data_IF_479134160855
#
_entry.id   IF_479134160855
#
_cell.length_a   1.000
_cell.length_b   1.000
_cell.length_c   1.000
_cell.angle_alpha   90.00
_cell.angle_beta   90.00
_cell.angle_gamma   90.00
#
_symmetry.space_group_name_H-M   'P 1'
#
loop_
_entity.id
_entity.type
_entity.pdbx_description
1 polymer ?
#
# COMPACT_ATOMS: atom_id res chain seq x y z
N UNK A 1 15.00 -5.67 -78.53
CA UNK A 1 15.54 -5.10 -77.05
C UNK A 1 14.69 -5.73 -76.05
N UNK A 2 15.24 -5.92 -75.29
CA UNK A 2 14.14 -6.34 -73.72
C UNK A 2 14.72 -5.79 -72.93
N UNK A 3 14.08 -4.67 -71.96
CA UNK A 3 14.89 -4.06 -70.93
C UNK A 3 14.18 -5.24 -69.69
N UNK A 4 15.68 -5.04 -68.70
CA UNK A 4 15.43 -5.84 -67.43
C UNK A 4 15.62 -4.91 -66.50
N UNK A 5 14.06 -4.50 -66.10
CA UNK A 5 13.47 -4.10 -64.93
C UNK A 5 14.55 -4.36 -63.64
N UNK A 6 15.95 -3.84 -63.02
CA UNK A 6 16.28 -4.43 -61.60
C UNK A 6 15.14 -3.66 -60.66
N UNK A 7 14.44 -4.57 -59.73
CA UNK A 7 13.32 -4.24 -58.62
C UNK A 7 14.53 -4.10 -57.55
N UNK A 8 14.96 -2.70 -57.02
CA UNK A 8 15.82 -2.71 -55.91
C UNK A 8 14.86 -2.59 -54.52
N UNK A 9 15.00 -3.94 -53.98
CA UNK A 9 13.72 -3.82 -52.62
C UNK A 9 15.20 -3.35 -51.65
N UNK A 10 14.41 -2.27 -51.11
CA UNK A 10 15.18 -1.85 -49.68
C UNK A 10 14.63 -2.43 -48.07
N UNK A 11 15.43 -3.24 -47.88
CA UNK A 11 15.28 -3.65 -46.44
C UNK A 11 15.78 -3.08 -45.18
N UNK A 12 14.99 -2.16 -45.26
CA UNK A 12 14.93 -1.22 -43.41
C UNK A 12 14.86 -2.38 -42.69
N UNK A 13 16.15 -2.67 -42.01
CA UNK A 13 16.73 -3.11 -40.92
C UNK A 13 16.12 -1.91 -40.08
N UNK A 14 15.25 -1.85 -39.18
CA UNK A 14 14.67 -1.34 -37.97
C UNK A 14 15.64 -2.13 -36.75
N UNK A 15 17.07 -1.19 -36.42
CA UNK A 15 18.01 -1.51 -35.75
C UNK A 15 16.94 -0.90 -34.17
N UNK A 16 16.05 -2.21 -33.99
CA UNK A 16 15.76 -1.81 -32.59
C UNK A 16 16.74 -1.96 -31.76
N UNK A 17 16.85 -0.60 -30.99
CA UNK A 17 18.18 -0.55 -29.71
C UNK A 17 17.61 -0.84 -28.64
N UNK A 18 17.77 -2.13 -28.28
CA UNK A 18 17.36 -2.71 -26.98
C UNK A 18 18.10 -1.53 -26.23
N UNK A 19 17.24 -1.06 -25.56
CA UNK A 19 17.82 -0.29 -24.32
C UNK A 19 18.02 -0.99 -23.39
N UNK A 20 19.81 -0.99 -23.20
CA UNK A 20 19.92 -1.79 -21.80
C UNK A 20 19.02 -1.60 -20.50
N UNK A 21 18.59 -2.29 -20.28
CA UNK A 21 17.65 -2.67 -18.72
C UNK A 21 19.01 -2.19 -17.68
N UNK A 22 18.39 -0.72 -16.79
CA UNK A 22 19.46 -0.76 -15.65
C UNK A 22 18.52 -0.25 -14.21
N UNK A 23 18.81 -0.64 -13.03
CA UNK A 23 18.18 0.00 -11.83
C UNK A 23 17.39 1.28 -11.89
N UNK A 24 16.07 1.60 -11.90
CA UNK A 24 15.16 2.67 -12.39
C UNK A 24 15.10 3.08 -13.35
N UNK A 25 15.68 2.89 -14.40
CA UNK A 25 16.33 2.85 -16.11
C UNK A 25 17.11 4.33 -15.88
N UNK A 26 17.90 4.15 -14.84
CA UNK A 26 19.83 4.82 -14.49
C UNK A 26 20.44 4.18 -15.42
N UNK A 27 21.16 5.54 -16.28
CA UNK A 27 22.11 4.85 -17.04
C UNK A 27 23.41 4.91 -16.60
N UNK A 28 24.19 4.01 -16.53
CA UNK A 28 25.67 3.70 -16.62
C UNK A 28 25.77 3.31 -15.02
N UNK A 29 25.09 2.12 -14.37
CA UNK A 29 25.92 1.94 -13.35
C UNK A 29 26.88 1.52 -12.74
N UNK A 30 27.93 1.71 -12.41
CA UNK A 30 29.52 1.12 -12.23
C UNK A 30 29.43 0.15 -12.11
N UNK A 31 28.52 -0.53 -10.73
CA UNK A 31 27.96 -1.46 -10.69
C UNK A 31 26.89 -1.72 -10.45
N UNK A 32 26.64 -3.01 -10.67
CA UNK A 32 24.75 -3.28 -10.61
C UNK A 32 25.08 -4.81 -9.84
N UNK A 33 24.50 -5.78 -9.07
CA UNK A 33 24.83 -7.14 -8.54
C UNK A 33 23.96 -7.65 -7.39
N UNK A 34 23.68 -8.60 -7.19
CA UNK A 34 23.01 -9.39 -6.10
C UNK A 34 23.91 -9.90 -4.90
N UNK A 35 25.17 -10.34 -5.11
CA UNK A 35 26.26 -10.54 -4.47
C UNK A 35 27.02 -9.70 -3.69
N UNK A 36 27.62 -10.10 -2.26
CA UNK A 36 28.34 -9.56 -1.22
C UNK A 36 29.50 -9.78 -2.00
N UNK A 37 30.42 -8.74 -2.43
CA UNK A 37 31.15 -8.49 -2.76
C UNK A 37 32.52 -7.37 -2.90
N UNK A 38 33.73 -7.85 -2.73
CA UNK A 38 34.29 -6.14 -3.17
C UNK A 38 34.85 -5.80 -4.34
N UNK A 39 34.41 -4.62 -4.48
CA UNK A 39 34.88 -4.52 -6.10
C UNK A 39 35.47 -2.74 -5.72
N UNK A 40 36.60 -2.77 -6.72
CA UNK A 40 36.78 -1.73 -7.25
C UNK A 40 35.78 0.21 -7.69
N UNK A 41 36.25 0.87 -7.28
CA UNK A 41 35.42 1.76 -7.37
C UNK A 41 36.33 3.27 -7.74
N UNK A 42 36.00 4.09 -8.68
CA UNK A 42 36.27 5.40 -8.92
C UNK A 42 35.68 6.28 -8.68
N UNK A 43 35.96 6.81 -7.44
CA UNK A 43 34.70 8.08 -6.87
C UNK A 43 34.99 9.38 -6.69
N UNK A 44 36.36 9.69 -7.70
CA UNK A 44 36.97 11.27 -8.22
C UNK A 44 35.57 11.88 -7.95
N UNK A 45 34.69 11.88 -8.80
CA UNK A 45 33.49 12.96 -9.33
C UNK A 45 32.49 12.79 -8.04
N UNK A 46 32.04 12.03 -6.80
CA UNK A 46 31.13 11.92 -6.25
C UNK A 46 30.65 10.04 -6.48
N UNK A 47 30.16 9.71 -5.18
CA UNK A 47 29.80 8.33 -5.48
C UNK A 47 28.37 8.46 -4.93
N UNK A 48 27.32 7.17 -5.91
CA UNK A 48 26.16 7.03 -5.17
C UNK A 48 26.01 5.40 -4.94
N UNK A 49 25.77 5.22 -3.76
CA UNK A 49 25.39 3.26 -3.25
C UNK A 49 23.88 3.53 -3.01
N UNK A 50 23.29 2.59 -3.70
CA UNK A 50 21.71 2.21 -2.97
C UNK A 50 21.48 0.64 -3.32
N UNK A 51 21.01 0.35 -1.98
CA UNK A 51 20.94 -1.08 -1.84
C UNK A 51 20.06 -1.59 -0.73
N UNK A 52 19.74 -3.12 -1.24
CA UNK A 52 18.80 -3.59 -0.23
C UNK A 52 19.32 -5.03 0.20
N UNK A 53 19.22 -4.57 1.68
CA UNK A 53 20.25 -5.60 2.73
C UNK A 53 18.96 -6.65 3.61
N UNK A 54 19.21 -7.76 4.04
CA UNK A 54 18.35 -8.46 4.91
C UNK A 54 19.17 -8.14 6.23
N UNK A 55 19.27 -7.94 7.03
CA UNK A 55 19.96 -7.30 8.12
C UNK A 55 19.22 -8.45 9.34
N UNK A 56 20.06 -9.08 10.27
CA UNK A 56 19.80 -9.76 11.60
C UNK A 56 20.30 -9.30 12.52
N UNK A 57 20.08 -9.67 13.93
CA UNK A 57 20.68 -9.31 15.07
C UNK A 57 20.77 -7.92 15.39
N UNK A 58 21.03 -7.49 16.65
CA UNK A 58 20.81 -6.09 17.00
C UNK A 58 22.47 -5.31 17.44
N UNK A 59 23.10 -5.85 17.31
CA UNK A 59 24.77 -5.01 17.17
C UNK A 59 24.59 -4.31 16.08
N UNK A 60 25.88 -3.45 16.12
CA UNK A 60 26.09 -2.78 15.35
C UNK A 60 26.75 -3.43 14.12
N UNK A 61 26.61 -3.41 12.84
CA UNK A 61 26.55 -3.87 11.80
C UNK A 61 27.54 -3.46 10.53
N UNK A 62 28.16 -3.50 9.51
CA UNK A 62 28.67 -2.72 8.39
C UNK A 62 27.70 -3.15 7.32
N UNK A 63 26.81 -2.21 6.65
CA UNK A 63 26.07 -2.65 5.26
C UNK A 63 27.18 -2.50 4.17
N UNK A 64 27.95 -1.39 4.09
CA UNK A 64 29.17 -1.40 2.96
C UNK A 64 30.32 -0.25 3.83
N UNK A 65 31.02 -0.29 3.73
CA UNK A 65 32.33 0.31 3.74
C UNK A 65 33.35 0.65 2.53
N UNK A 66 33.83 1.69 2.62
CA UNK A 66 34.42 2.23 1.00
C UNK A 66 36.08 2.83 2.22
N UNK A 67 37.09 2.63 1.14
CA UNK A 67 38.54 2.70 1.57
C UNK A 67 39.54 1.39 2.67
N UNK A 68 40.22 2.22 3.21
CA UNK A 68 41.14 1.03 4.33
C UNK A 68 42.09 1.90 5.10
N UNK A 69 42.24 1.33 6.66
CA UNK A 69 42.26 1.97 7.26
C UNK A 69 41.93 2.94 8.26
N UNK A 70 42.52 4.06 8.46
CA UNK A 70 41.76 4.68 9.50
C UNK A 70 40.41 5.45 8.71
N UNK A 71 40.54 6.39 7.89
CA UNK A 71 39.58 6.79 6.67
C UNK A 71 39.15 6.01 6.02
N UNK A 72 37.76 5.65 6.70
CA UNK A 72 36.78 4.87 6.35
C UNK A 72 35.44 5.17 6.21
N UNK A 73 34.71 5.42 4.87
CA UNK A 73 33.26 5.89 5.03
C UNK A 73 32.53 4.35 4.92
N UNK A 74 31.46 4.86 5.89
CA UNK A 74 30.20 3.31 5.94
C UNK A 74 29.10 3.58 6.52
N UNK A 75 28.37 3.07 5.56
CA UNK A 75 26.85 2.69 6.69
C UNK A 75 26.98 1.65 6.78
N UNK A 76 26.53 2.35 8.45
CA UNK A 76 26.15 1.41 9.65
C UNK A 76 24.85 1.02 10.38
N UNK A 77 24.85 0.00 10.51
CA UNK A 77 22.97 -0.54 11.26
C UNK A 77 23.01 -0.89 12.41
N UNK A 78 22.02 -0.59 13.17
CA UNK A 78 21.60 -1.47 14.53
C UNK A 78 20.02 -1.91 13.73
N UNK A 79 19.73 -2.74 15.08
CA UNK A 79 18.23 -3.37 14.82
C UNK A 79 16.90 -1.82 15.64
N UNK A 80 17.79 -0.66 15.64
CA UNK A 80 16.99 0.81 16.24
C UNK A 80 17.80 1.62 15.84
N UNK A 81 18.92 1.88 14.93
CA UNK A 81 19.45 2.99 14.74
C UNK A 81 20.25 2.81 12.85
N UNK A 82 20.14 3.62 12.38
CA UNK A 82 21.12 3.45 11.13
C UNK A 82 22.21 5.08 11.06
N UNK A 83 23.53 4.83 10.81
CA UNK A 83 24.30 5.85 10.15
C UNK A 83 24.89 5.68 9.51
N UNK A 84 24.12 7.08 8.29
CA UNK A 84 24.29 6.79 6.78
C UNK A 84 25.75 7.75 6.29
N UNK A 85 27.35 7.07 7.38
CA UNK A 85 28.49 7.51 7.13
C UNK A 85 28.79 9.43 6.35
N UNK A 86 27.90 10.31 6.71
CA UNK A 86 28.00 11.74 6.30
C UNK A 86 27.76 12.01 7.87
N UNK A 87 27.35 11.70 9.17
CA UNK A 87 27.63 12.30 10.08
C UNK A 87 25.67 12.29 10.28
N UNK A 88 25.18 11.75 9.62
CA UNK A 88 23.44 11.53 9.66
C UNK A 88 23.53 10.53 10.24
N UNK A 89 22.97 10.64 11.73
CA UNK A 89 21.99 9.21 12.23
C UNK A 89 20.92 9.29 12.40
N UNK A 90 20.22 8.40 11.73
CA UNK A 90 18.60 8.06 11.75
C UNK A 90 18.06 6.93 13.18
N UNK A 91 17.47 7.42 14.16
CA UNK A 91 17.30 6.99 15.37
C UNK A 91 15.80 6.59 15.26
N UNK A 92 15.17 5.13 14.72
CA UNK A 92 14.01 4.65 15.15
C UNK A 92 13.53 4.14 16.52
N UNK A 93 12.70 5.45 17.08
CA UNK A 93 12.38 5.92 18.72
C UNK A 93 11.87 4.78 19.35
N UNK A 94 10.87 4.34 18.73
CA UNK A 94 9.78 2.70 18.88
C UNK A 94 10.00 1.33 18.34
N UNK A 95 9.88 1.36 17.39
CA UNK A 95 9.96 0.04 16.27
C UNK A 95 11.19 -0.59 15.97
N UNK A 96 11.07 -1.72 16.06
CA UNK A 96 12.45 -2.77 15.45
C UNK A 96 12.51 -2.14 13.78
N UNK A 97 13.62 -2.01 13.55
CA UNK A 97 13.60 -1.62 11.55
C UNK A 97 13.47 -2.96 11.42
N UNK A 98 12.74 -3.02 10.01
CA UNK A 98 12.64 -4.66 9.46
C UNK A 98 13.18 -5.13 9.10
N UNK A 99 13.38 -6.57 8.49
CA UNK A 99 14.27 -6.88 8.92
C UNK A 99 14.97 -6.89 6.99
N UNK A 100 14.42 -6.48 6.20
CA UNK A 100 14.60 -6.14 4.61
C UNK A 100 14.24 -4.74 4.88
N UNK A 101 15.83 -4.20 4.50
CA UNK A 101 15.94 -2.92 4.39
C UNK A 101 16.69 -1.97 3.20
N UNK A 102 16.12 -0.90 2.67
CA UNK A 102 16.61 0.16 1.57
C UNK A 102 17.73 0.84 2.28
N UNK A 103 18.93 0.81 1.70
CA UNK A 103 20.01 1.88 1.97
C UNK A 103 20.50 3.20 0.73
N UNK A 104 20.12 4.35 1.03
CA UNK A 104 20.23 4.78 -0.19
C UNK A 104 21.71 5.53 0.38
N UNK A 105 22.56 6.38 0.06
CA UNK A 105 24.30 7.30 0.37
C UNK A 105 24.39 8.07 -0.82
N UNK A 106 24.42 9.12 -0.88
CA UNK A 106 24.80 9.87 -1.92
C UNK A 106 26.32 11.22 -1.77
N UNK A 107 26.95 11.58 -2.48
CA UNK A 107 28.41 12.83 -2.37
C UNK A 107 28.54 12.91 -3.43
N UNK A 108 28.75 13.94 -3.19
CA UNK A 108 29.92 15.04 -4.45
C UNK A 108 31.14 15.00 -4.04
N UNK A 109 31.45 14.62 -2.99
CA UNK A 109 33.19 14.74 -2.37
C UNK A 109 33.59 14.00 -3.48
N UNK A 110 35.16 13.61 -3.25
CA UNK A 110 35.89 12.91 -4.35
C UNK A 110 36.49 12.27 -2.93
N UNK A 111 36.11 10.29 -3.07
CA UNK A 111 36.31 9.85 -2.41
C UNK A 111 37.37 8.88 -2.76
N UNK A 112 38.52 9.52 -3.96
CA UNK A 112 39.58 8.87 -4.17
C UNK A 112 38.94 7.93 -5.49
N UNK A 113 40.19 7.58 -5.98
CA UNK A 113 40.02 6.57 -7.01
C UNK A 113 40.33 4.90 -7.03
N UNK A 114 40.02 4.13 -7.22
CA UNK A 114 40.46 2.68 -7.13
C UNK A 114 40.73 2.16 -5.70
N UNK A 115 39.89 2.94 -5.14
CA UNK A 115 39.19 2.07 -3.88
C UNK A 115 38.67 1.30 -3.92
N UNK A 116 38.26 0.19 -2.70
CA UNK A 116 37.60 -0.97 -2.42
C UNK A 116 36.16 -0.69 -1.67
N UNK A 117 35.17 -0.78 -2.42
CA UNK A 117 34.14 -0.96 -1.74
C UNK A 117 34.05 -2.31 -1.18
N UNK A 118 33.85 -2.64 -0.05
CA UNK A 118 33.31 -3.80 0.83
C UNK A 118 31.48 -3.79 0.88
N UNK A 119 30.59 -4.69 0.40
CA UNK A 119 29.52 -5.06 0.29
C UNK A 119 29.19 -6.33 1.57
N UNK A 120 28.26 -5.75 2.99
CA UNK A 120 28.27 -6.34 4.07
C UNK A 120 29.36 -6.41 4.74
N UNK A 121 30.33 -6.03 4.62
CA UNK A 121 31.78 -6.42 5.48
C UNK A 121 32.58 -4.45 5.87
N UNK A 122 32.71 -4.98 7.23
CA UNK A 122 33.79 -3.68 7.95
C UNK A 122 34.86 -3.79 7.53
N UNK A 123 35.18 -2.60 6.21
CA UNK A 123 36.89 -2.89 5.75
C UNK A 123 38.13 -2.77 6.39
N UNK A 124 37.80 -2.22 8.02
CA UNK A 124 38.62 -2.31 8.83
C UNK A 124 38.89 -3.64 10.15
N UNK A 125 39.34 -4.58 10.41
CA UNK A 125 39.23 -5.45 11.46
C UNK A 125 39.20 -4.80 13.16
N UNK A 126 40.10 -3.68 12.70
CA UNK A 126 40.33 -3.24 13.91
C UNK A 126 39.20 -2.40 14.67
N UNK A 127 38.18 -2.08 13.99
CA UNK A 127 36.98 -1.42 14.34
C UNK A 127 35.69 -2.28 14.80
N UNK A 128 35.12 -1.99 16.16
CA UNK A 128 34.21 -2.32 17.12
C UNK A 128 33.22 -3.15 15.80
N UNK A 129 33.22 -2.44 14.88
CA UNK A 129 32.20 -2.87 13.84
C UNK A 129 31.67 -3.97 13.15
N UNK A 130 30.82 -4.55 13.39
CA UNK A 130 30.92 -6.20 12.68
C UNK A 130 30.43 -6.19 11.63
N UNK A 131 30.88 -7.11 10.59
CA UNK A 131 30.09 -7.67 9.51
C UNK A 131 28.86 -7.73 8.97
N UNK A 132 27.97 -7.45 8.37
CA UNK A 132 26.71 -7.72 8.30
C UNK A 132 26.06 -9.05 8.82
N UNK A 133 25.39 -9.62 9.69
CA UNK A 133 24.47 -10.54 9.86
C UNK A 133 23.72 -10.88 9.15
N UNK A 134 23.41 -11.32 8.41
CA UNK A 134 22.51 -11.37 7.33
C UNK A 134 23.46 -10.91 6.02
N UNK A 135 22.80 -11.17 4.55
CA UNK A 135 23.00 -10.59 3.11
C UNK A 135 22.35 -9.43 2.79
N UNK A 136 23.35 -8.85 1.89
CA UNK A 136 22.97 -7.73 1.25
C UNK A 136 22.45 -8.83 -0.37
N UNK A 137 20.82 -7.74 -0.85
CA UNK A 137 20.02 -8.92 -1.30
C UNK A 137 20.29 -8.27 -3.29
N UNK A 138 20.48 -6.70 -3.06
CA UNK A 138 20.62 -6.48 -4.59
C UNK A 138 21.59 -4.72 -4.13
N UNK A 139 22.28 -4.64 -5.08
CA UNK A 139 23.01 -2.88 -4.68
C UNK A 139 23.08 -2.82 -6.30
N UNK A 140 23.37 -1.46 -6.63
CA UNK A 140 24.05 -0.39 -7.38
C UNK A 140 24.24 0.62 -6.62
N UNK A 141 25.45 0.95 -7.15
CA UNK A 141 26.71 2.08 -7.30
C UNK A 141 26.75 2.66 -8.73
N UNK A 142 26.84 3.97 -8.47
CA UNK A 142 27.27 4.85 -9.31
C UNK A 142 28.45 5.50 -8.81
N UNK A 143 29.19 6.01 -9.79
CA UNK A 143 30.88 6.93 -9.63
C UNK A 143 30.22 8.14 -9.74
N UNK A 144 29.07 8.78 -9.40
CA UNK A 144 28.59 9.59 -9.37
C UNK A 144 27.69 10.22 -8.63
N UNK A 145 27.43 11.69 -7.87
CA UNK A 145 26.15 11.87 -7.40
C UNK A 145 25.27 11.72 -8.58
N UNK A 146 24.37 10.87 -8.15
CA UNK A 146 22.63 10.86 -8.68
C UNK A 146 22.04 12.21 -8.78
N UNK A 147 21.45 13.16 -9.60
CA UNK A 147 20.25 13.44 -9.12
C UNK A 147 19.12 13.13 -8.20
N UNK A 148 18.39 14.06 -7.45
CA UNK A 148 17.49 13.40 -6.36
C UNK A 148 16.54 12.60 -7.35
N UNK A 149 15.91 13.17 -8.60
CA UNK A 149 14.94 12.41 -9.30
C UNK A 149 15.65 10.89 -9.98
N UNK A 150 16.84 10.85 -10.03
CA UNK A 150 17.91 9.43 -10.76
C UNK A 150 18.09 8.81 -9.66
N UNK A 151 17.89 9.16 -8.22
CA UNK A 151 18.22 8.45 -6.91
C UNK A 151 16.57 7.31 -6.90
N UNK A 152 15.61 8.45 -6.53
CA UNK A 152 14.20 7.96 -6.36
C UNK A 152 14.28 7.22 -7.25
N UNK A 153 14.28 7.09 -8.40
CA UNK A 153 13.73 6.25 -10.05
C UNK A 153 14.53 4.46 -9.32
N UNK A 154 16.25 4.56 -8.97
CA UNK A 154 16.80 3.92 -8.64
C UNK A 154 15.82 2.70 -7.00
N UNK A 155 15.84 4.05 -6.15
CA UNK A 155 15.39 3.80 -4.68
C UNK A 155 13.46 2.53 -4.83
N UNK A 156 12.65 3.70 -5.90
CA UNK A 156 11.81 3.01 -6.40
C UNK A 156 11.57 1.61 -6.75
N UNK A 157 12.31 1.45 -7.56
CA UNK A 157 12.80 -0.07 -8.44
C UNK A 157 13.44 -0.73 -7.34
N UNK A 158 14.15 -0.54 -6.44
CA UNK A 158 14.64 -1.47 -5.46
C UNK A 158 13.49 -1.94 -4.38
N UNK A 159 12.79 -0.84 -3.88
CA UNK A 159 11.44 -0.87 -3.16
C UNK A 159 10.56 -1.64 -3.43
N UNK A 160 9.73 -1.31 -4.80
CA UNK A 160 9.16 -2.55 -5.44
C UNK A 160 9.47 -3.39 -5.18
N UNK A 161 10.62 -3.51 -5.93
CA UNK A 161 11.40 -5.15 -6.40
C UNK A 161 10.90 -6.13 -5.03
N UNK A 162 11.20 -5.20 -4.03
CA UNK A 162 11.33 -6.03 -2.79
C UNK A 162 10.16 -5.95 -1.61
N UNK A 163 9.74 -5.21 -1.82
CA UNK A 163 8.19 -4.83 -1.27
C UNK A 163 8.41 -3.90 0.17
N UNK A 164 9.59 -3.47 -0.07
CA UNK A 164 10.06 -2.59 1.34
C UNK A 164 9.56 -1.05 1.00
N UNK A 165 8.89 -0.37 2.04
CA UNK A 165 8.21 1.02 2.08
C UNK A 165 9.24 2.27 1.87
N UNK A 166 9.04 3.18 1.04
CA UNK A 166 10.04 4.42 0.84
C UNK A 166 8.92 5.19 1.77
N UNK A 167 9.40 5.99 2.61
CA UNK A 167 9.05 7.06 3.39
C UNK A 167 8.94 8.68 2.31
N UNK A 168 9.44 8.17 0.90
CA UNK A 168 8.76 9.52 0.11
C UNK A 168 7.97 9.05 -1.37
N UNK A 169 8.17 9.44 -2.60
CA UNK A 169 7.29 9.43 -3.78
C UNK A 169 8.29 8.47 -4.76
N UNK A 170 7.28 7.62 -4.96
CA UNK A 170 7.52 6.58 -6.00
C UNK A 170 7.62 6.90 -7.27
N UNK A 171 8.68 6.49 -8.07
CA UNK A 171 8.98 7.19 -9.53
C UNK A 171 8.97 6.05 -10.48
N UNK A 172 8.23 5.79 -11.30
CA UNK A 172 8.88 5.19 -12.49
C UNK A 172 10.30 5.61 -13.31
N UNK A 173 10.59 4.40 -14.28
CA UNK A 173 11.80 4.52 -15.25
C UNK A 173 11.69 5.63 -16.03
N UNK A 174 10.60 6.37 -16.12
CA UNK A 174 10.47 7.45 -17.05
C UNK A 174 10.09 9.02 -16.10
N UNK A 175 10.09 9.06 -15.10
CA UNK A 175 10.15 9.94 -13.78
C UNK A 175 8.59 10.51 -13.69
N UNK A 176 7.65 9.73 -14.24
CA UNK A 176 6.30 10.06 -13.24
C UNK A 176 5.78 9.50 -11.88
N UNK A 177 5.34 10.17 -11.47
CA UNK A 177 5.00 9.56 -10.20
C UNK A 177 3.99 8.94 -10.02
N UNK A 178 4.19 7.45 -9.60
CA UNK A 178 3.51 6.19 -9.36
C UNK A 178 2.60 6.38 -8.17
N UNK A 179 3.50 6.89 -6.95
CA UNK A 179 2.99 6.85 -5.71
C UNK A 179 3.51 8.53 -5.81
N UNK A 180 2.41 9.20 -4.64
CA UNK A 180 2.92 10.58 -4.29
C UNK A 180 2.75 10.07 -2.53
N UNK A 181 3.94 10.39 -1.92
CA UNK A 181 4.16 10.54 -0.57
C UNK A 181 3.83 11.59 0.29
N UNK A 182 3.50 12.75 0.00
CA UNK A 182 3.40 14.11 0.61
C UNK A 182 1.38 14.05 0.23
N UNK A 183 0.69 13.74 -1.06
CA UNK A 183 -0.77 13.59 -0.62
C UNK A 183 -1.30 12.53 -0.22
N UNK A 184 -0.23 11.05 0.08
CA UNK A 184 -1.09 9.82 0.61
C UNK A 184 -0.39 9.22 1.80
N UNK A 185 0.34 10.62 2.60
CA UNK A 185 1.19 10.23 3.77
C UNK A 185 0.41 9.49 5.06
N UNK A 186 -0.90 9.73 4.95
CA UNK A 186 -2.02 9.24 5.88
C UNK A 186 -2.14 7.56 5.77
N UNK A 187 -1.41 7.20 4.54
CA UNK A 187 -1.54 5.60 4.02
C UNK A 187 -0.02 5.29 3.36
N UNK A 188 1.30 5.95 4.19
CA UNK A 188 2.72 5.60 3.80
C UNK A 188 3.27 4.43 4.87
N UNK A 189 2.53 3.66 5.46
CA UNK A 189 2.64 2.40 5.44
C UNK A 189 2.96 1.01 5.01
N UNK A 190 3.71 0.30 4.62
CA UNK A 190 3.70 -1.23 4.19
C UNK A 190 3.31 -1.20 2.70
N UNK A 191 3.70 -0.19 1.75
CA UNK A 191 3.69 -0.04 0.33
C UNK A 191 4.64 -0.97 -0.65
N UNK A 192 3.14 -1.27 -1.10
CA UNK A 192 3.84 -2.27 -2.30
C UNK A 192 2.79 -2.15 -3.49
N UNK A 193 3.30 -2.79 -4.54
CA UNK A 193 2.84 -2.42 -6.44
C UNK A 193 2.72 -3.77 -7.01
N UNK A 194 2.35 -4.14 -7.97
CA UNK A 194 2.47 -4.28 -9.13
C UNK A 194 2.58 -3.17 -10.00
N UNK A 195 3.51 -3.76 -11.07
CA UNK A 195 4.25 -2.72 -12.00
C UNK A 195 4.61 -3.53 -13.26
N UNK A 196 4.91 -2.91 -14.13
CA UNK A 196 5.39 -3.13 -15.14
C UNK A 196 6.53 -1.78 -15.71
N UNK A 197 7.64 -2.12 -15.49
CA UNK A 197 8.68 -1.12 -16.26
C UNK A 197 9.91 -1.76 -17.10
N UNK A 198 9.64 -2.02 -18.15
CA UNK A 198 10.80 -2.29 -19.18
C UNK A 198 11.91 -1.96 -19.12
N UNK A 199 12.41 -0.82 -18.95
CA UNK A 199 13.41 0.32 -18.88
C UNK A 199 14.03 -0.32 -17.72
N UNK A 200 13.95 -0.83 -16.55
CA UNK A 200 13.87 -1.10 -15.13
C UNK A 200 14.07 -2.54 -15.46
N UNK A 201 13.61 -3.41 -16.06
CA UNK A 201 13.23 -5.18 -15.70
C UNK A 201 12.56 -5.81 -14.82
N UNK A 202 11.55 -4.85 -14.66
CA UNK A 202 10.82 -5.29 -13.54
C UNK A 202 9.29 -5.03 -13.94
N UNK A 203 9.14 -6.43 -13.80
CA UNK A 203 7.57 -6.73 -14.20
C UNK A 203 6.85 -7.90 -12.64
N UNK A 204 5.96 -7.14 -12.26
CA UNK A 204 5.51 -8.08 -10.97
C UNK A 204 3.94 -7.72 -11.12
N UNK A 205 3.22 -9.04 -11.36
CA UNK A 205 2.00 -9.41 -11.32
C UNK A 205 1.63 -9.49 -9.66
N UNK A 206 2.17 -10.06 -8.72
CA UNK A 206 1.55 -10.22 -7.75
C UNK A 206 2.88 -9.78 -6.26
N UNK A 207 1.97 -8.68 -5.32
CA UNK A 207 3.42 -7.98 -4.76
C UNK A 207 2.13 -8.41 -3.06
N UNK A 208 3.32 -8.39 -2.01
CA UNK A 208 2.64 -8.36 -0.74
C UNK A 208 3.52 -7.50 -0.04
N UNK A 209 3.00 -6.25 1.08
CA UNK A 209 4.97 -5.97 2.02
C UNK A 209 5.52 -6.92 2.56
N UNK A 210 6.68 -6.64 2.02
CA UNK A 210 7.71 -7.72 3.13
C UNK A 210 7.67 -7.10 4.80
N UNK A 211 7.38 -5.75 5.21
CA UNK A 211 6.86 -5.35 6.52
C UNK A 211 6.32 -6.29 7.68
N UNK A 212 6.44 -5.90 8.77
CA UNK A 212 5.78 -6.35 9.79
C UNK A 212 4.49 -5.95 9.52
N UNK A 213 3.92 -7.11 9.99
CA UNK A 213 2.14 -7.01 9.61
C UNK A 213 1.92 -6.98 8.14
N UNK A 214 2.27 -7.23 7.34
CA UNK A 214 2.03 -7.09 6.17
C UNK A 214 0.82 -8.20 5.75
N UNK A 215 -0.13 -7.80 5.88
CA UNK A 215 -1.41 -8.41 5.49
C UNK A 215 -2.60 -8.86 4.43
N UNK A 216 -2.37 -7.79 3.77
CA UNK A 216 -2.83 -8.06 2.00
C UNK A 216 -1.39 -8.71 0.81
N UNK A 217 -2.07 -9.35 0.04
CA UNK A 217 -1.66 -9.85 -0.82
C UNK A 217 -2.48 -9.34 -2.31
N UNK A 218 -1.91 -8.58 -2.86
CA UNK A 218 -2.96 -8.05 -4.84
C UNK A 218 -2.39 -8.87 -5.51
N UNK A 219 -2.84 -8.85 -6.55
CA UNK A 219 -2.52 -9.59 -7.32
C UNK A 219 -3.24 -9.90 -8.49
N UNK A 220 -2.74 -9.87 -9.90
CA UNK A 220 -3.39 -9.43 -11.29
C UNK A 220 -2.94 -10.97 -12.07
N UNK A 221 -4.28 -11.40 -13.17
CA UNK A 221 -4.31 -13.02 -13.82
C UNK A 221 -3.72 -12.27 -15.46
N UNK A 222 -4.10 -10.90 -15.68
CA UNK A 222 -4.00 -10.08 -16.53
C UNK A 222 -2.12 -9.19 -16.66
N UNK A 223 -1.38 -9.25 -17.44
CA UNK A 223 0.10 -9.50 -17.08
C UNK A 223 -0.18 -7.30 -17.66
N UNK A 224 0.38 -6.54 -16.93
CA UNK A 224 0.50 -5.13 -16.95
C UNK A 224 1.32 -4.40 -18.35
N UNK A 225 0.63 -3.54 -19.10
CA UNK A 225 1.66 -2.96 -19.81
C UNK A 225 2.65 -2.08 -19.18
N UNK A 226 4.08 -2.02 -20.39
CA UNK A 226 5.26 -0.99 -19.95
C UNK A 226 4.60 0.46 -19.49
N UNK A 227 5.08 0.47 -18.31
CA UNK A 227 4.69 2.11 -17.73
C UNK A 227 3.54 1.87 -16.93
N UNK A 228 2.30 0.74 -16.38
CA UNK A 228 0.96 0.64 -16.16
C UNK A 228 1.82 0.13 -14.46
N UNK A 229 1.12 0.48 -13.83
CA UNK A 229 1.17 0.12 -12.43
C UNK A 229 0.21 0.05 -10.93
N UNK A 230 0.19 -0.33 -9.85
CA UNK A 230 -1.27 -0.52 -8.63
C UNK A 230 -0.13 -0.54 -7.38
N UNK A 231 -0.10 0.46 -7.44
CA UNK A 231 0.64 0.33 -5.58
C UNK A 231 -0.56 0.72 -4.99
N UNK A 232 -0.16 0.21 -3.73
CA UNK A 232 -0.98 0.29 -2.11
C UNK A 232 -0.25 0.66 -1.04
N UNK A 233 -0.77 0.90 -0.37
CA UNK A 233 -0.34 1.56 1.13
C UNK A 233 -1.35 1.61 2.01
N UNK A 234 -0.79 1.66 3.74
CA UNK A 234 -1.88 1.54 4.91
C UNK A 234 -1.93 2.72 5.65
N UNK A 235 -2.77 2.87 6.29
CA UNK A 235 -2.89 4.06 7.48
C UNK A 235 -2.07 3.63 8.90
N UNK A 236 -1.69 2.34 8.75
CA UNK A 236 -1.03 2.10 9.95
C UNK A 236 -2.05 1.68 11.44
N UNK A 237 -3.07 1.91 11.12
CA UNK A 237 -4.00 1.00 11.66
C UNK A 237 -4.17 -0.10 12.24
N UNK A 238 -4.63 -0.32 14.00
CA UNK A 238 -4.67 -1.50 14.32
C UNK A 238 -5.21 -2.41 13.43
N UNK A 239 -4.79 -4.09 13.29
CA UNK A 239 -5.20 -5.24 12.64
C UNK A 239 -6.17 -5.95 14.11
N UNK A 240 -7.24 -5.28 14.42
CA UNK A 240 -8.37 -5.37 15.16
C UNK A 240 -9.74 -5.40 14.75
N UNK A 241 -11.12 -6.09 14.68
CA UNK A 241 -12.21 -5.26 14.47
C UNK A 241 -12.70 -4.55 15.64
N UNK A 242 -13.14 -3.61 15.25
CA UNK A 242 -14.43 -2.48 16.08
C UNK A 242 -15.38 -3.02 15.82
N UNK A 243 -16.87 -3.48 16.99
CA UNK A 243 -17.94 -3.86 16.41
C UNK A 243 -18.79 -2.76 17.28
N UNK A 244 -19.88 -2.15 16.83
CA UNK A 244 -20.62 -1.51 17.43
C UNK A 244 -22.19 -1.91 17.13
N UNK A 245 -23.37 -1.84 17.57
CA UNK A 245 -24.78 -1.80 17.38
C UNK A 245 -25.00 -0.86 16.26
N UNK A 246 -24.34 0.28 15.69
CA UNK A 246 -24.46 1.43 14.27
C UNK A 246 -24.23 0.31 13.24
N UNK A 247 -22.38 0.72 13.76
CA UNK A 247 -21.80 0.74 12.12
C UNK A 247 -21.25 -1.13 11.87
N UNK A 248 -21.81 -2.18 12.54
CA UNK A 248 -21.20 -3.53 12.45
C UNK A 248 -20.32 -3.91 12.92
N UNK A 249 -19.42 -4.66 12.05
CA UNK A 249 -17.74 -5.32 12.87
C UNK A 249 -17.29 -4.95 11.10
N UNK A 250 -15.97 -3.84 11.63
CA UNK A 250 -15.11 -3.02 11.05
C UNK A 250 -13.43 -3.43 11.38
N UNK A 251 -12.54 -3.44 10.43
CA UNK A 251 -11.18 -3.77 10.74
C UNK A 251 -10.26 -2.35 10.71
N UNK A 252 -9.72 -2.05 11.74
CA UNK A 252 -9.21 -0.68 12.03
C UNK A 252 -8.43 -0.10 10.83
N UNK A 253 -7.42 -1.41 10.42
CA UNK A 253 -6.81 -0.97 9.06
C UNK A 253 -7.35 -0.50 7.99
N UNK A 254 -6.72 0.22 7.30
CA UNK A 254 -7.14 0.77 6.26
C UNK A 254 -6.30 1.52 4.79
N UNK A 255 -6.47 0.76 3.89
CA UNK A 255 -5.64 0.83 2.37
C UNK A 255 -6.20 1.67 1.46
N UNK A 256 -5.35 2.32 0.92
CA UNK A 256 -5.41 3.33 -0.33
C UNK A 256 -4.65 3.45 -1.40
N UNK A 257 -5.36 2.96 -2.61
CA UNK A 257 -4.50 2.73 -3.62
C UNK A 257 -3.82 3.62 -4.70
N UNK A 258 -3.24 3.32 -5.80
CA UNK A 258 -2.78 4.35 -6.88
C UNK A 258 -2.62 3.66 -7.89
N UNK A 259 -3.65 3.96 -9.19
CA UNK A 259 -3.61 3.12 -10.44
C UNK A 259 -2.93 4.58 -10.97
N UNK A 260 -1.88 4.39 -12.12
CA UNK A 260 -1.08 4.73 -12.90
C UNK A 260 -1.41 4.14 -14.52
N UNK A 261 -1.43 4.66 -15.26
CA UNK A 261 -1.75 4.71 -16.93
C UNK A 261 -3.15 2.77 -17.39
N UNK A 262 -3.66 2.54 -16.76
CA UNK A 262 -4.71 1.74 -16.55
C UNK A 262 -5.78 2.15 -15.68
N UNK A 263 -7.44 2.03 -16.94
CA UNK A 263 -8.40 2.17 -16.14
C UNK A 263 -8.88 1.20 -15.62
N UNK A 264 -9.37 1.38 -14.41
CA UNK A 264 -10.17 0.49 -13.37
C UNK A 264 -9.90 -1.41 -13.64
N UNK A 265 -8.58 -1.47 -13.36
CA UNK A 265 -7.92 -2.50 -13.16
C UNK A 265 -8.80 -3.19 -12.03
N UNK A 266 -8.66 -4.79 -12.90
CA UNK A 266 -9.97 -5.63 -12.15
C UNK A 266 -8.41 -6.70 -11.66
N UNK A 267 -8.62 -6.81 -9.94
CA UNK A 267 -7.34 -7.27 -8.47
C UNK A 267 -7.88 -8.33 -8.45
N UNK A 268 -6.96 -9.88 -7.73
CA UNK A 268 -7.26 -10.12 -6.64
C UNK A 268 -7.06 -9.76 -4.96
N UNK A 269 -7.95 -9.54 -4.18
CA UNK A 269 -7.25 -9.46 -2.78
C UNK A 269 -7.31 -10.56 -2.29
N UNK A 270 -6.09 -10.87 -1.12
CA UNK A 270 -5.88 -12.21 -0.50
C UNK A 270 -5.56 -11.42 0.77
N UNK A 271 -6.36 -11.49 1.88
CA UNK A 271 -5.78 -11.63 3.17
C UNK A 271 -5.53 -12.59 3.99
N UNK A 272 -4.40 -12.09 4.57
CA UNK A 272 -3.94 -13.51 5.42
C UNK A 272 -4.41 -14.05 6.48
N UNK A 273 -5.41 -14.95 5.73
CA UNK A 273 -6.13 -15.85 6.80
C UNK A 273 -6.25 -16.31 7.83
N UNK A 274 -4.96 -16.95 8.26
CA UNK A 274 -4.87 -17.49 9.72
C UNK A 274 -4.74 -15.98 10.65
N UNK A 275 -4.27 -14.93 10.11
CA UNK A 275 -4.23 -13.41 11.11
C UNK A 275 -5.85 -13.52 11.07
N UNK A 276 -6.22 -13.40 9.59
CA UNK A 276 -7.79 -12.50 10.07
C UNK A 276 -8.34 -13.36 11.03
N UNK A 277 -8.45 -14.96 10.72
CA UNK A 277 -9.71 -15.66 11.95
C UNK A 277 -9.04 -15.57 12.90
N UNK A 278 -7.88 -14.99 13.46
CA UNK A 278 -7.73 -14.81 14.99
C UNK A 278 -8.57 -13.86 15.03
N UNK A 279 -8.04 -12.40 14.76
CA UNK A 279 -8.59 -11.54 15.13
C UNK A 279 -10.17 -10.71 14.92
N UNK A 280 -10.73 -11.73 13.97
CA UNK A 280 -12.03 -11.73 13.68
C UNK A 280 -12.59 -12.92 13.06
N UNK A 281 -12.39 -14.20 14.06
CA UNK A 281 -13.75 -15.38 14.10
C UNK A 281 -14.94 -15.18 13.65
N UNK A 282 -15.35 -15.31 12.46
CA UNK A 282 -17.04 -15.64 11.96
C UNK A 282 -17.62 -16.14 12.41
N UNK A 283 -19.00 -15.74 12.91
CA UNK A 283 -20.17 -16.47 13.91
C UNK A 283 -20.85 -16.92 12.30
N UNK A 284 -21.91 -18.08 12.99
CA UNK A 284 -22.42 -18.68 12.27
C UNK A 284 -23.26 -17.57 11.37
N UNK A 285 -23.47 -18.05 10.11
CA UNK A 285 -23.64 -17.18 8.79
C UNK A 285 -23.39 -15.75 8.81
N UNK A 286 -21.97 -15.78 8.95
CA UNK A 286 -21.51 -14.42 8.67
C UNK A 286 -20.46 -14.92 7.72
N UNK A 287 -19.72 -13.93 6.89
CA UNK A 287 -19.02 -13.70 5.29
C UNK A 287 -18.03 -12.38 6.11
N UNK A 288 -16.78 -12.23 5.51
CA UNK A 288 -15.99 -11.07 5.29
C UNK A 288 -16.32 -10.77 4.00
N UNK A 289 -16.11 -9.58 3.86
CA UNK A 289 -16.47 -8.35 2.95
C UNK A 289 -14.98 -7.57 2.55
N UNK A 290 -14.79 -7.15 1.23
CA UNK A 290 -13.47 -6.21 1.42
C UNK A 290 -14.99 -4.99 0.64
N UNK A 291 -15.02 -4.23 1.69
CA UNK A 291 -15.49 -2.57 1.66
C UNK A 291 -14.72 -1.49 0.89
N UNK A 292 -15.10 -0.86 0.02
CA UNK A 292 -14.49 -0.28 -1.18
C UNK A 292 -14.78 1.13 -1.54
N UNK A 293 -14.63 2.30 -0.87
CA UNK A 293 -14.77 3.36 -1.19
C UNK A 293 -13.85 4.32 -2.24
N UNK A 294 -14.68 4.55 -3.61
CA UNK A 294 -14.08 4.59 -4.89
C UNK A 294 -13.82 6.66 -4.50
N UNK A 295 -14.58 7.25 -3.45
CA UNK A 295 -13.90 8.84 -2.94
C UNK A 295 -12.63 9.08 -2.68
N UNK A 296 -12.25 7.94 -2.58
CA UNK A 296 -10.72 8.20 -1.56
C UNK A 296 -10.25 8.97 -0.31
N UNK A 297 -11.87 8.87 0.18
CA UNK A 297 -11.66 9.98 1.14
C UNK A 297 -11.46 9.21 2.83
N UNK A 298 -11.77 7.44 2.08
CA UNK A 298 -12.06 6.95 3.60
C UNK A 298 -13.39 6.59 4.37
N UNK A 299 -14.21 7.65 4.06
CA UNK A 299 -15.81 7.89 4.87
C UNK A 299 -16.61 6.86 4.54
N UNK A 300 -15.93 6.19 3.49
CA UNK A 300 -17.58 4.59 2.95
C UNK A 300 -18.82 5.61 3.21
N UNK A 301 -19.28 6.20 2.88
CA UNK A 301 -20.60 6.90 2.35
C UNK A 301 -21.01 5.98 2.13
N UNK A 302 -22.67 5.75 2.13
CA UNK A 302 -23.51 4.91 1.93
C UNK A 302 -23.81 4.74 0.74
N UNK A 303 -23.81 6.27 -0.10
CA UNK A 303 -24.19 6.25 -1.57
C UNK A 303 -22.83 5.87 -2.75
N UNK A 304 -21.95 5.39 -2.66
CA UNK A 304 -20.98 5.17 -3.24
C UNK A 304 -19.58 3.95 -3.30
N UNK A 305 -19.98 3.40 -1.51
CA UNK A 305 -19.40 2.26 -1.13
C UNK A 305 -20.06 1.07 -1.49
N UNK A 306 -18.95 0.45 -2.26
CA UNK A 306 -19.27 -1.14 -2.31
C UNK A 306 -18.36 -2.13 -1.73
N UNK A 307 -19.41 -3.34 -1.62
CA UNK A 307 -18.82 -4.63 -1.02
C UNK A 307 -18.84 -5.80 -1.71
N UNK A 308 -17.53 -6.32 -1.79
CA UNK A 308 -17.10 -7.53 -2.45
C UNK A 308 -17.18 -8.39 -1.53
N UNK A 309 -17.85 -9.62 -1.58
CA UNK A 309 -18.18 -10.77 -0.43
C UNK A 309 -16.59 -11.69 -1.07
N UNK A 310 -16.06 -12.28 0.25
CA UNK A 310 -15.08 -13.67 -0.02
C UNK A 310 -15.18 -14.45 -0.69
N UNK A 311 -14.91 -15.14 -1.67
CA UNK A 311 -14.91 -16.43 -2.19
C UNK A 311 -13.61 -17.45 -1.20
N UNK A 312 -14.20 -18.23 -0.84
CA UNK A 312 -13.81 -19.17 -0.07
C UNK A 312 -13.41 -20.79 -0.52
N UNK A 313 -13.20 -20.52 -1.89
CA UNK A 313 -13.25 -21.80 -2.32
C UNK A 313 -11.22 -22.16 -3.27
N UNK A 314 -10.61 -21.77 -2.22
CA UNK A 314 -9.26 -22.46 -2.98
C UNK A 314 -7.88 -22.46 -1.88
N UNK A 315 -7.94 -23.42 -0.91
CA UNK A 315 -7.54 -23.96 0.61
C UNK A 315 -8.08 -22.56 1.56
N UNK A 316 -6.96 -22.15 2.59
CA UNK A 316 -7.82 -21.84 3.78
C UNK A 316 -7.63 -20.31 3.25
N UNK A 317 -7.50 -19.90 2.18
CA UNK A 317 -6.86 -18.65 1.77
C UNK A 317 -8.66 -17.86 1.55
N UNK A 318 -8.71 -17.06 1.83
CA UNK A 318 -9.56 -15.60 2.20
C UNK A 318 -9.20 -14.74 1.21
N UNK A 319 -10.14 -14.97 0.26
CA UNK A 319 -9.86 -14.14 -1.44
C UNK A 319 -10.35 -13.45 -1.54
N UNK A 320 -10.91 -12.23 -2.09
CA UNK A 320 -11.90 -11.13 -3.00
C UNK A 320 -11.17 -11.39 -4.44
N UNK A 321 -12.19 -11.47 -5.41
CA UNK A 321 -12.18 -11.78 -6.83
C UNK A 321 -11.91 -10.28 -7.50
N UNK A 322 -11.64 -10.20 -8.59
CA UNK A 322 -12.10 -9.17 -9.29
C UNK A 322 -12.34 -8.02 -8.85
N UNK A 323 -11.78 -7.40 -7.71
CA UNK A 323 -11.74 -6.54 -7.04
C UNK A 323 -11.55 -5.27 -8.53
N UNK A 324 -12.27 -4.28 -8.80
CA UNK A 324 -12.40 -2.59 -9.72
C UNK A 324 -11.59 -1.99 -8.86
N UNK A 325 -10.44 -1.46 -9.17
CA UNK A 325 -9.97 -0.44 -8.03
C UNK A 325 -9.69 0.34 -9.27
N UNK A 326 -10.22 2.09 -8.58
CA UNK A 326 -10.03 3.11 -9.17
C UNK A 326 -8.64 3.90 -9.21
N UNK A 327 -8.21 5.04 -9.38
CA UNK A 327 -6.96 5.81 -8.69
C UNK A 327 -7.16 5.67 -7.83
N UNK A 328 -7.78 5.85 -6.36
CA UNK A 328 -7.13 6.32 -4.93
C UNK A 328 -8.53 5.60 -4.15
N UNK A 329 -8.63 4.91 -4.65
CA UNK A 329 -9.54 4.11 -3.27
C UNK A 329 -9.43 3.81 -2.17
N UNK A 330 -10.05 4.05 -1.40
CA UNK A 330 -9.93 3.61 0.20
C UNK A 330 -10.50 2.18 0.81
N UNK A 331 -10.07 0.94 0.85
CA UNK A 331 -10.44 -0.40 1.30
C UNK A 331 -10.27 -0.58 2.37
N UNK A 332 -11.00 -1.44 3.00
CA UNK A 332 -10.81 -2.46 4.23
C UNK A 332 -11.88 -3.36 4.36
N UNK A 333 -12.16 -4.15 5.38
CA UNK A 333 -12.62 -5.40 6.17
C UNK A 333 -13.83 -5.59 6.51
N UNK A 334 -14.86 -6.36 6.41
CA UNK A 334 -15.97 -6.07 7.20
C UNK A 334 -16.53 -7.37 7.37
N UNK A 335 -16.63 -7.58 8.70
CA UNK A 335 -17.56 -8.91 9.18
C UNK A 335 -19.06 -8.61 9.29
N UNK A 336 -19.74 -9.79 8.19
CA UNK A 336 -20.72 -9.15 8.58
C UNK A 336 -21.96 -10.52 8.12
N UNK A 337 -23.35 -10.63 8.28
CA UNK A 337 -24.17 -11.84 7.94
C UNK A 337 -24.03 -11.59 6.08
N UNK A 338 -24.91 -12.52 5.92
CA UNK A 338 -25.00 -12.34 4.15
C UNK A 338 -26.54 -10.86 3.69
N UNK A 339 -26.99 -10.98 4.81
CA UNK A 339 -27.73 -9.30 4.55
C UNK A 339 -27.56 -8.82 5.49
N UNK A 340 -27.24 -7.52 5.63
CA UNK A 340 -27.09 -6.60 6.69
C UNK A 340 -27.03 -5.25 6.15
N UNK A 341 -27.09 -4.31 6.68
CA UNK A 341 -27.51 -2.55 6.72
C UNK A 341 -26.11 -1.76 6.99
N UNK A 342 -26.18 -0.85 6.20
CA UNK A 342 -25.25 0.27 6.61
C UNK A 342 -26.00 1.65 6.56
N UNK A 343 -25.60 2.12 7.64
CA UNK A 343 -25.73 3.51 7.54
C UNK A 343 -25.11 4.67 7.95
N UNK A 344 -25.65 5.95 7.49
CA UNK A 344 -24.41 7.00 7.54
C UNK A 344 -25.88 8.15 8.28
N UNK A 345 -25.15 8.77 9.47
CA UNK A 345 -25.79 9.78 10.29
C UNK A 345 -25.94 10.41 10.04
N UNK A 346 -26.14 11.93 9.70
CA UNK A 346 -25.93 13.18 9.90
C UNK A 346 -26.34 13.76 11.08
N UNK A 347 -25.83 14.58 12.07
CA UNK A 347 -26.26 14.94 13.30
C UNK A 347 -26.58 16.58 13.02
N UNK A 348 -27.52 16.96 13.50
CA UNK A 348 -28.41 18.38 13.88
C UNK A 348 -27.27 19.72 14.26
N UNK A 349 -26.94 20.51 13.15
CA UNK A 349 -26.22 21.52 13.20
C UNK A 349 -26.94 22.15 14.79
N UNK A 350 -26.12 22.83 15.43
CA UNK A 350 -26.10 23.72 15.82
C UNK A 350 -26.96 25.02 16.24
N UNK A 351 -27.84 25.15 15.40
CA UNK A 351 -29.01 25.90 15.03
C UNK A 351 -30.37 25.50 15.69
N UNK A 352 -30.83 26.27 16.50
CA UNK A 352 -32.57 25.87 17.34
C UNK A 352 -33.14 25.27 15.56
N UNK A 353 -33.73 24.26 16.16
CA UNK A 353 -34.97 23.41 15.17
C UNK A 353 -34.13 22.41 14.15
N UNK A 354 -32.67 22.78 14.02
CA UNK A 354 -32.16 21.52 12.93
C UNK A 354 -32.63 20.05 13.57
N UNK A 355 -32.62 19.11 12.57
CA UNK A 355 -33.05 17.63 11.98
C UNK A 355 -31.87 16.95 11.83
N UNK A 356 -31.22 16.11 12.59
CA UNK A 356 -30.68 15.30 11.82
C UNK A 356 -31.11 14.15 10.14
N UNK A 357 -30.36 13.83 10.08
CA UNK A 357 -30.99 12.84 8.57
C UNK A 357 -30.26 11.22 8.96
N UNK A 358 -30.60 9.90 8.39
CA UNK A 358 -30.47 9.46 8.43
C UNK A 358 -30.30 8.52 6.77
N UNK A 359 -29.16 7.61 6.49
CA UNK A 359 -28.87 7.39 4.91
C UNK A 359 -28.72 5.93 4.97
N UNK A 360 -29.03 4.97 4.49
CA UNK A 360 -29.27 3.67 4.11
C UNK A 360 -28.90 2.69 3.20
N UNK A 361 -27.88 1.94 3.36
CA UNK A 361 -27.49 1.17 2.44
C UNK A 361 -28.05 -0.80 2.84
N UNK A 362 -28.73 -1.15 2.45
CA UNK A 362 -29.02 -2.26 2.18
C UNK A 362 -27.70 -3.41 1.63
N UNK A 363 -27.06 -4.39 2.11
CA UNK A 363 -26.34 -5.25 0.94
C UNK A 363 -26.87 -6.79 1.45
N UNK A 364 -27.07 -7.14 0.28
CA UNK A 364 -27.46 -9.01 0.24
C UNK A 364 -28.99 -8.60 0.96
N UNK A 365 -29.52 -9.97 0.92
CA UNK A 365 -30.79 -10.46 1.22
C UNK A 365 -31.90 -10.53 -0.08
N UNK A 366 -32.79 -10.62 -0.21
CA UNK A 366 -33.76 -10.53 -1.47
C UNK A 366 -34.56 -9.33 -1.23
N UNK A 367 -35.25 -8.60 -2.13
CA UNK A 367 -36.05 -7.40 -2.16
C UNK A 367 -37.69 -8.25 -2.26
N UNK A 368 -38.22 -7.35 -1.61
CA UNK A 368 -38.37 -6.16 -1.61
C UNK A 368 -37.98 -6.27 0.22
N UNK A 369 -37.56 -5.00 0.72
CA UNK A 369 -37.20 -5.21 1.92
C UNK A 369 -38.13 -4.02 2.76
N UNK A 370 -38.62 -4.84 3.95
CA UNK A 370 -39.60 -3.85 5.22
C UNK A 370 -38.85 -3.36 5.94
N UNK A 371 -38.91 -1.98 5.93
CA UNK A 371 -37.96 -0.86 6.79
C UNK A 371 -38.94 -0.19 7.90
N UNK A 372 -38.15 -0.57 9.09
CA UNK A 372 -39.00 0.14 10.06
C UNK A 372 -37.58 1.17 11.42
N UNK A 373 -38.18 1.93 11.42
CA UNK A 373 -37.85 2.67 11.86
C UNK A 373 -38.36 3.56 13.03
N UNK A 374 -37.68 3.35 14.38
CA UNK A 374 -38.47 3.35 15.99
C UNK A 374 -37.80 4.65 16.14
N UNK A 375 -38.42 5.71 16.94
CA UNK A 375 -37.37 6.08 18.26
C UNK A 375 -38.25 5.96 19.69
N UNK A 376 -37.24 5.73 20.72
CA UNK A 376 -37.84 5.43 21.89
C UNK A 376 -39.39 4.46 22.10
N UNK A 377 -39.43 3.74 21.16
CA UNK A 377 -40.28 2.24 20.98
C UNK A 377 -41.25 2.97 20.14
N UNK A 378 -41.46 4.30 19.76
CA UNK A 378 -42.47 4.79 18.92
C UNK A 378 -41.87 4.96 17.06
N UNK A 379 -42.87 4.44 16.34
CA UNK A 379 -42.65 4.26 14.76
C UNK A 379 -42.76 5.78 14.30
N UNK A 380 -41.47 5.74 13.88
CA UNK A 380 -41.34 6.95 12.83
C UNK A 380 -41.43 6.77 11.62
N UNK A 381 -41.32 5.56 10.97
CA UNK A 381 -41.17 4.99 9.65
C UNK A 381 -41.80 3.40 9.56
N UNK A 382 -42.87 3.24 8.46
CA UNK A 382 -42.60 1.86 8.34
C UNK A 382 -42.61 1.72 6.69
N UNK A 383 -41.90 1.00 5.88
CA UNK A 383 -41.82 1.35 4.80
C UNK A 383 -41.34 0.32 3.73
N UNK A 384 -41.48 -0.27 2.57
CA UNK A 384 -41.14 -1.45 2.27
C UNK A 384 -40.72 -1.11 0.66
N UNK A 385 -39.71 -1.55 0.13
CA UNK A 385 -39.19 -1.06 -1.21
C UNK A 385 -38.24 -2.04 -1.11
N UNK A 386 -37.94 -2.06 -2.64
CA UNK A 386 -37.30 -2.38 -3.60
C UNK A 386 -35.59 -1.65 -3.54
N UNK A 387 -35.57 -0.78 -3.34
CA UNK A 387 -34.11 -0.08 -3.89
C UNK A 387 -33.42 -0.54 -2.29
N UNK A 388 -31.68 -0.43 -2.59
CA UNK A 388 -30.97 -0.97 -1.83
C UNK A 388 -30.53 0.17 -1.10
N UNK A 389 -30.94 1.57 -1.34
CA UNK A 389 -30.21 3.11 -0.92
C UNK A 389 -32.08 3.64 -0.19
N UNK A 390 -32.06 3.82 1.10
CA UNK A 390 -33.36 4.78 1.21
C UNK A 390 -32.40 5.62 2.26
N UNK A 391 -33.13 7.15 2.42
CA UNK A 391 -33.00 8.08 3.47
C UNK A 391 -33.86 8.47 4.29
N UNK A 392 -33.81 9.39 5.41
CA UNK A 392 -34.84 9.91 6.27
C UNK A 392 -34.36 10.87 6.43
N UNK A 393 -35.39 12.21 6.80
CA UNK A 393 -34.54 13.35 6.69
C UNK A 393 -36.03 13.81 8.71
N UNK A 394 -35.39 14.62 9.04
CA UNK A 394 -36.19 15.37 9.63
C UNK A 394 -36.19 14.61 11.19
N UNK A 395 -35.40 14.21 11.70
CA UNK A 395 -35.09 12.97 12.63
C UNK A 395 -34.54 13.87 13.94
N UNK A 396 -35.81 14.06 15.19
CA UNK A 396 -35.17 14.78 16.13
C UNK A 396 -34.41 14.24 17.46
N UNK A 397 -34.21 14.52 18.12
CA UNK A 397 -32.97 13.92 19.64
C UNK A 397 -33.54 13.01 19.90
N UNK A 398 -33.13 11.51 20.05
CA UNK A 398 -33.62 10.25 20.78
C UNK A 398 -32.69 9.32 20.27
N UNK A 399 -32.84 7.80 20.58
CA UNK A 399 -32.20 6.54 20.25
C UNK A 399 -33.35 6.24 19.20
N UNK A 400 -32.88 5.99 17.99
CA UNK A 400 -33.71 5.16 17.06
C UNK A 400 -33.08 3.47 16.96
N UNK A 401 -34.00 2.69 16.55
CA UNK A 401 -33.51 1.02 16.36
C UNK A 401 -34.50 1.39 14.76
N UNK A 402 -33.58 0.98 13.64
CA UNK A 402 -33.92 0.54 12.66
C UNK A 402 -33.63 -1.02 12.42
N UNK A 403 -35.41 -1.48 11.76
CA UNK A 403 -34.81 -3.00 11.51
C UNK A 403 -34.97 -2.86 10.31
N UNK A 404 -34.40 -3.74 9.00
CA UNK A 404 -34.60 -4.33 7.52
C UNK A 404 -34.96 -5.82 8.21
N UNK A 405 -36.09 -6.17 6.95
CA UNK A 405 -36.03 -7.37 6.77
C UNK A 405 -36.33 -7.28 5.53
N UNK A 406 -35.70 -8.72 4.47
CA UNK A 406 -35.76 -9.31 3.28
C UNK A 406 -36.64 -9.84 3.30
N UNK A 407 -37.22 -10.24 2.31
CA UNK A 407 -38.72 -11.57 1.76
C UNK A 407 -38.64 -12.19 2.39
N UNK A 408 -37.56 -12.94 2.01
CA UNK A 408 -37.29 -14.38 2.82
C UNK A 408 -37.32 -14.17 4.74
N UNK A 409 -37.37 -13.02 5.15
CA UNK A 409 -37.24 -13.20 6.82
C UNK A 409 -36.09 -12.91 7.31
N UNK A 410 -34.98 -12.71 6.52
CA UNK A 410 -33.59 -12.26 7.11
C UNK A 410 -33.39 -11.02 7.59
N UNK A 411 -33.50 -10.50 9.02
CA UNK A 411 -33.15 -9.58 9.41
C UNK A 411 -31.60 -8.64 10.12
N UNK A 412 -31.62 -7.29 9.69
CA UNK A 412 -30.85 -6.52 10.32
C UNK A 412 -30.79 -5.86 11.00
N UNK A 413 -30.62 -5.28 11.89
CA UNK A 413 -30.65 -4.37 13.16
C UNK A 413 -29.77 -2.81 13.20
N UNK A 414 -30.01 -1.35 13.39
CA UNK A 414 -28.55 -0.67 13.96
C UNK A 414 -29.86 0.16 14.52
N UNK A 415 -28.41 0.41 15.92
CA UNK A 415 -29.05 1.20 16.63
C UNK A 415 -28.39 2.36 16.71
N UNK A 416 -28.78 3.71 17.20
CA UNK A 416 -27.93 5.05 16.31
C UNK A 416 -28.39 5.85 17.75
N UNK A 417 -27.93 6.90 18.05
CA UNK A 417 -28.37 8.26 18.30
C UNK A 417 -28.61 9.71 17.80
N UNK A 418 -29.30 10.52 17.67
CA UNK A 418 -29.58 11.92 17.20
C UNK A 418 -29.30 12.51 18.58
N UNK A 419 -28.29 13.70 18.93
CA UNK A 419 -28.16 13.93 19.47
C UNK A 419 -28.38 15.70 19.83
N UNK A 420 -28.49 16.33 20.49
CA UNK A 420 -29.55 17.82 20.61
C UNK A 420 -28.38 18.68 19.62
N UNK A 421 -26.75 18.76 20.55
CA UNK A 421 -25.99 19.50 20.37
C UNK A 421 -25.13 18.99 19.30
N UNK A 422 -24.69 19.13 18.37
CA UNK A 422 -23.59 18.58 17.45
C UNK A 422 -22.61 18.15 17.58
N UNK A 423 -22.34 17.59 18.69
CA UNK A 423 -21.64 16.83 19.27
C UNK A 423 -21.55 15.26 18.64
N UNK A 424 -20.76 14.91 17.57
CA UNK A 424 -20.54 14.16 16.83
C UNK A 424 -19.71 13.32 17.53
N UNK A 425 -20.62 12.25 18.32
CA UNK A 425 -19.88 10.74 18.20
C UNK A 425 -20.14 9.73 17.52
N UNK A 426 -19.54 10.66 15.92
CA UNK A 426 -19.35 9.00 15.33
C UNK A 426 -18.23 8.55 16.08
N UNK A 427 -18.14 7.48 16.15
CA UNK A 427 -16.84 6.47 16.50
C UNK A 427 -15.91 7.16 15.19
N UNK A 428 -15.56 7.76 15.45
CA UNK A 428 -14.38 8.39 14.60
C UNK A 428 -13.83 7.52 13.72
N UNK A 429 -13.69 6.83 13.29
CA UNK A 429 -12.91 5.97 12.12
C UNK A 429 -11.76 6.56 11.79
N UNK A 430 -11.20 7.59 12.51
CA UNK A 430 -10.25 8.71 12.15
C UNK A 430 -9.24 7.64 13.14
N UNK A 431 -8.07 7.55 11.97
CA UNK A 431 -7.41 7.02 12.30
C UNK A 431 -5.65 7.44 13.69
N UNK A 432 -6.48 8.23 14.62
CA UNK A 432 -5.57 8.56 15.94
C UNK A 432 -6.30 8.67 16.84
N UNK A 433 -7.24 7.12 16.95
CA UNK A 433 -7.82 6.65 18.69
C UNK A 433 -7.53 5.26 18.66
#
# INVERSE_FOLDING_TARGET
MKHKYLTVVFFFISTLSATAQTPGGVDKPMVWSHDSTSVRVSAGAGLTYIGVSKVYGEKEQAIWSLGSGKAITRIQTTKRAANLGDGTFMNYAKDSLPEMRLYSYTTSSNMGNGQTLHIGRNGNAKLPVKNLDGRTVEYTVFDRRLSDTERCRVESYLALKYDVSLRSSYLNSRSEVIWNGYTNKAYSHRIAGLISDKASALHKTRAKSCEEDGFLTISMSKPLEDGESILWGDNNGKLSFRQSKAYGKWLGRRWMDTVTRIDKPNVDVVADSKQLRQIQPLAEGESYYLAVDPTGTGSFSVKTLSYHKANTTVGDSIVFKNIPLGKRDVFTLRAAKDMFTTIEVVQPKEKSGSTGTLSVKVTGGIAPYKMTLQREHMSVFNRTTSDSIQSADGLIEGKYLLTTTDHVGNKAENEFQISKTGITEIPSMNPSD
#
